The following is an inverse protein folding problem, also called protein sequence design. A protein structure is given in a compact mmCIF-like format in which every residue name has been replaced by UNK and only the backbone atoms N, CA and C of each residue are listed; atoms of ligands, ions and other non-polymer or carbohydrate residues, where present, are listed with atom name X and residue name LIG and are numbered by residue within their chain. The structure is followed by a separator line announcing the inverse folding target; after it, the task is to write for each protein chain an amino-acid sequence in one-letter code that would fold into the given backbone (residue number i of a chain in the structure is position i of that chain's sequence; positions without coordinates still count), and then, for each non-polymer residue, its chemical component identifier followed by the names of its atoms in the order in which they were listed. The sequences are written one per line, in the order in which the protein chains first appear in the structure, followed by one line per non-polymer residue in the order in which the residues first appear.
data_IF_786228007242
#
_entry.id   IF_786228007242
#
_cell.length_a   1.000
_cell.length_b   1.000
_cell.length_c   1.000
_cell.angle_alpha   90.00
_cell.angle_beta   90.00
_cell.angle_gamma   90.00
#
_symmetry.space_group_name_H-M   'P 1'
#
loop_
_entity.id
_entity.type
_entity.pdbx_description
1 polymer ?
#
# COMPACT_ATOMS: atom_id res chain seq x y z
N UNK A 1 -18.60 14.73 6.74
CA UNK A 1 -17.62 14.97 7.83
C UNK A 1 -16.63 16.32 8.12
N UNK A 2 -16.68 17.21 8.72
CA UNK A 2 -15.67 18.00 8.62
C UNK A 2 -15.07 18.16 10.22
N UNK A 3 -13.48 18.07 10.17
CA UNK A 3 -13.33 18.18 11.66
C UNK A 3 -12.64 19.16 10.90
N UNK A 4 -12.38 20.92 12.56
CA UNK A 4 -11.46 21.71 12.57
C UNK A 4 -10.37 20.68 13.37
N UNK A 5 -9.94 19.85 13.56
CA UNK A 5 -8.68 18.74 14.10
C UNK A 5 -8.48 17.62 13.57
N UNK A 6 -7.61 17.28 13.38
CA UNK A 6 -7.94 15.88 13.47
C UNK A 6 -6.68 15.18 14.43
N UNK A 7 -7.21 14.41 15.54
CA UNK A 7 -6.87 13.85 16.88
C UNK A 7 -6.85 12.04 16.11
N UNK A 8 -5.65 11.93 15.72
CA UNK A 8 -5.31 9.85 15.41
C UNK A 8 -5.30 9.66 16.39
N UNK A 9 -5.72 8.43 16.49
CA UNK A 9 -5.59 6.92 17.28
C UNK A 9 -4.98 5.85 16.64
N UNK A 10 -3.75 5.59 16.99
CA UNK A 10 -2.97 4.18 16.26
C UNK A 10 -3.08 2.89 16.91
N UNK A 11 -3.59 2.36 15.71
CA UNK A 11 -4.13 0.93 16.10
C UNK A 11 -2.89 0.37 15.38
N UNK A 12 -2.07 -0.36 16.06
CA UNK A 12 -0.59 -0.98 15.88
C UNK A 12 0.48 0.22 15.40
N UNK A 13 1.06 -0.39 16.47
CA UNK A 13 3.10 -0.11 16.92
C UNK A 13 4.18 -0.28 15.97
N UNK A 14 3.60 -0.56 15.09
CA UNK A 14 5.15 -1.26 14.31
C UNK A 14 6.06 -0.71 13.79
N UNK A 15 6.95 -1.39 12.58
CA UNK A 15 8.18 -0.51 12.09
C UNK A 15 7.55 0.88 11.54
N UNK A 16 6.33 0.66 10.27
CA UNK A 16 5.58 1.39 9.59
C UNK A 16 5.65 2.99 10.21
N UNK A 17 4.49 2.82 11.48
CA UNK A 17 4.62 3.81 12.26
C UNK A 17 5.67 4.15 12.70
N UNK A 18 7.11 3.99 13.79
CA UNK A 18 7.74 4.06 13.67
C UNK A 18 8.90 5.03 12.98
N UNK A 19 9.07 4.74 11.56
CA UNK A 19 10.05 5.20 10.52
C UNK A 19 9.72 6.15 9.44
N UNK A 20 8.24 5.36 8.79
CA UNK A 20 7.85 5.90 7.80
C UNK A 20 6.76 6.97 7.81
N UNK A 21 5.82 6.35 9.00
CA UNK A 21 4.14 7.63 8.63
C UNK A 21 3.75 8.58 10.13
N UNK A 22 4.25 7.54 11.13
CA UNK A 22 4.01 8.32 12.46
C UNK A 22 4.67 10.03 13.04
N UNK A 23 5.92 10.46 12.41
CA UNK A 23 5.82 11.82 12.48
C UNK A 23 5.33 12.46 11.52
N UNK A 24 5.37 12.15 10.46
CA UNK A 24 4.26 12.92 9.40
C UNK A 24 2.57 13.40 10.02
N UNK A 25 2.06 12.59 10.53
CA UNK A 25 0.94 13.41 11.32
C UNK A 25 0.66 14.41 11.81
N UNK A 26 2.26 14.54 12.47
CA UNK A 26 2.17 15.56 13.48
C UNK A 26 2.14 17.18 12.54
N UNK A 27 3.21 16.37 11.36
CA UNK A 27 4.10 17.79 10.51
C UNK A 27 2.89 18.37 9.61
N UNK A 28 1.71 18.24 10.14
CA UNK A 28 0.23 18.48 8.90
C UNK A 28 -0.22 19.59 10.20
N UNK A 29 -0.98 20.58 9.61
CA UNK A 29 -1.53 21.91 10.25
C UNK A 29 -3.05 21.48 10.62
N UNK A 30 -3.44 21.20 12.33
CA UNK A 30 -4.55 20.89 12.51
C UNK A 30 -4.50 19.59 12.72
N UNK A 31 -3.24 18.43 12.64
CA UNK A 31 -2.83 17.51 12.60
C UNK A 31 -2.38 16.54 13.92
N UNK A 32 -2.64 15.81 14.54
CA UNK A 32 -1.58 15.10 15.51
C UNK A 32 -2.16 13.79 15.82
N UNK A 33 -1.21 13.40 16.61
CA UNK A 33 -1.43 11.57 17.24
C UNK A 33 -1.61 11.89 18.53
N UNK A 34 -2.55 11.21 19.14
CA UNK A 34 -2.99 11.66 20.31
C UNK A 34 -3.11 10.38 21.15
N UNK A 35 -2.87 9.33 20.85
CA UNK A 35 -3.76 8.23 21.41
C UNK A 35 -2.88 6.80 20.23
N UNK A 36 -2.31 5.63 21.08
CA UNK A 36 -1.50 4.66 20.34
C UNK A 36 -2.09 3.18 20.87
N UNK A 37 -1.83 2.33 20.64
CA UNK A 37 -2.65 0.85 20.67
C UNK A 37 -1.38 -0.16 20.35
N UNK A 38 -1.32 -1.12 21.19
CA UNK A 38 -0.36 -1.99 20.75
C UNK A 38 -0.99 -3.40 22.14
N UNK A 39 -1.02 -4.32 21.54
CA UNK A 39 -1.05 -5.61 22.68
C UNK A 39 -0.39 -5.69 23.70
N UNK A 40 1.17 -5.44 23.50
CA UNK A 40 2.28 -5.43 23.47
C UNK A 40 2.40 -4.28 24.52
N UNK A 41 2.01 -4.11 26.20
CA UNK A 41 2.10 -3.21 27.10
C UNK A 41 3.22 -2.40 27.30
N UNK A 42 4.21 -3.23 27.46
CA UNK A 42 5.73 -2.70 27.14
C UNK A 42 6.36 -1.90 26.17
N UNK A 43 5.86 -2.57 25.23
CA UNK A 43 5.38 -1.94 23.60
C UNK A 43 5.25 -0.75 23.61
N UNK A 44 3.49 -0.88 24.05
CA UNK A 44 3.01 0.59 23.56
C UNK A 44 3.49 1.68 24.41
N UNK A 45 3.32 0.96 25.81
CA UNK A 45 3.86 2.37 26.54
C UNK A 45 5.41 2.87 25.90
N UNK A 46 6.38 2.40 25.90
CA UNK A 46 8.22 2.60 25.46
C UNK A 46 7.73 3.22 23.93
N UNK A 47 6.63 3.09 22.55
CA UNK A 47 6.60 3.60 21.96
C UNK A 47 5.73 5.05 22.14
N UNK A 48 4.76 5.12 22.97
CA UNK A 48 4.02 6.21 23.44
C UNK A 48 4.89 7.39 23.87
N UNK A 49 5.98 6.89 25.07
CA UNK A 49 6.98 7.96 25.74
C UNK A 49 8.44 7.92 24.44
N UNK A 50 8.52 7.43 23.58
CA UNK A 50 9.80 7.86 22.60
C UNK A 50 9.22 8.80 21.64
N UNK A 51 7.49 8.72 21.39
CA UNK A 51 6.98 9.65 20.23
C UNK A 51 6.38 10.61 21.05
N UNK A 52 5.92 10.81 22.25
CA UNK A 52 5.48 11.90 23.01
C UNK A 52 3.73 12.20 23.09
N UNK A 53 3.44 11.12 22.63
CA UNK A 53 2.04 10.63 22.52
C UNK A 53 1.39 10.30 24.02
N UNK A 54 0.36 11.07 24.64
CA UNK A 54 -0.28 11.24 25.73
C UNK A 54 -1.18 10.10 26.77
N UNK A 55 -1.24 9.70 25.41
CA UNK A 55 -2.34 7.91 25.95
C UNK A 55 -1.71 6.94 25.39
N UNK A 56 -1.48 5.80 25.60
CA UNK A 56 -1.82 4.30 24.73
C UNK A 56 -2.47 3.24 25.87
N UNK A 57 -3.45 2.51 25.07
CA UNK A 57 -4.14 1.36 25.53
C UNK A 57 -3.60 0.22 24.58
N UNK A 58 -4.15 -1.07 25.61
CA UNK A 58 -3.78 -2.30 24.73
C UNK A 58 -5.12 -3.26 24.38
N UNK A 59 -6.13 -2.46 24.32
CA UNK A 59 -7.47 -2.57 23.44
C UNK A 59 -8.02 -1.67 22.63
N UNK A 60 -8.23 -2.38 21.80
CA UNK A 60 -8.52 -1.01 20.57
C UNK A 60 -10.06 -0.59 20.56
N UNK A 61 -10.88 -1.32 21.41
CA UNK A 61 -12.52 -0.76 21.41
C UNK A 61 -12.49 0.48 22.81
N UNK A 62 -11.09 0.65 23.55
CA UNK A 62 -11.07 1.71 24.45
C UNK A 62 -10.44 2.73 23.68
N UNK A 63 -9.21 2.49 22.92
CA UNK A 63 -8.73 3.35 22.40
C UNK A 63 -9.93 4.01 21.21
N UNK A 64 -10.30 3.19 20.40
CA UNK A 64 -11.68 3.46 19.08
C UNK A 64 -13.00 4.39 20.09
N UNK A 65 -13.00 4.09 21.49
CA UNK A 65 -14.00 4.54 22.03
C UNK A 65 -13.85 6.20 23.00
N UNK A 66 -12.08 6.39 22.67
CA UNK A 66 -11.54 7.65 23.54
C UNK A 66 -12.55 8.56 22.60
N UNK A 67 -13.35 10.13 23.19
CA UNK A 67 -13.30 11.01 22.48
C UNK A 67 -13.11 12.04 22.29
N UNK A 68 -11.42 12.10 22.59
CA UNK A 68 -10.22 12.73 22.31
C UNK A 68 -9.74 12.64 20.71
N UNK A 69 -10.46 11.56 20.57
CA UNK A 69 -9.69 10.47 19.09
C UNK A 69 -10.93 10.47 18.40
N UNK A 70 -10.65 11.16 17.08
CA UNK A 70 -11.80 11.71 15.62
C UNK A 70 -11.18 10.91 14.75
N UNK A 71 -10.14 10.29 14.48
CA UNK A 71 -9.52 9.66 13.44
C UNK A 71 -8.80 8.51 13.51
N UNK A 72 -8.75 7.04 13.29
CA UNK A 72 -8.13 5.94 13.32
C UNK A 72 -7.19 5.90 12.18
N UNK A 73 -5.83 5.31 12.35
CA UNK A 73 -5.14 4.80 11.66
C UNK A 73 -5.01 3.43 12.06
N UNK A 74 -5.06 2.35 11.15
CA UNK A 74 -4.65 0.89 11.00
C UNK A 74 -3.27 0.52 10.57
N UNK A 75 -2.11 0.42 11.30
CA UNK A 75 -1.27 -0.14 10.83
C UNK A 75 -0.45 -1.49 11.55
N UNK A 76 -1.90 -2.56 11.41
CA UNK A 76 -1.55 -3.26 12.04
C UNK A 76 -1.30 -4.82 10.95
N UNK A 77 -1.22 -6.11 11.18
CA UNK A 77 -0.98 -6.70 9.99
C UNK A 77 -2.53 -7.12 9.25
N UNK A 78 -2.52 -7.41 7.75
CA UNK A 78 -3.59 -7.29 7.08
C UNK A 78 -5.13 -8.21 8.12
N UNK A 79 -4.92 -9.29 8.25
CA UNK A 79 -5.87 -9.99 8.96
C UNK A 79 -6.87 -9.39 9.48
N UNK A 80 -6.21 -8.33 10.52
CA UNK A 80 -7.12 -7.23 11.67
C UNK A 80 -7.45 -6.07 10.98
N UNK A 81 -7.61 -5.87 9.64
CA UNK A 81 -7.72 -4.06 9.22
C UNK A 81 -9.34 -4.33 8.89
N UNK A 82 -9.90 -5.45 8.45
CA UNK A 82 -11.25 -5.11 7.95
C UNK A 82 -12.18 -5.08 9.53
N UNK A 83 -11.68 -5.63 10.49
CA UNK A 83 -12.29 -5.79 11.60
C UNK A 83 -11.91 -3.96 12.30
N UNK A 84 -11.13 -3.48 12.64
CA UNK A 84 -10.76 -2.39 12.96
C UNK A 84 -10.91 -1.16 12.16
N UNK A 85 -11.25 -1.54 10.48
CA UNK A 85 -12.30 -0.56 10.22
C UNK A 85 -13.44 -0.38 10.06
N UNK A 86 -14.06 -1.54 10.60
CA UNK A 86 -15.42 -1.65 10.49
C UNK A 86 -16.20 -1.18 11.85
N UNK A 87 -15.30 -1.54 13.09
CA UNK A 87 -15.18 -0.93 14.21
C UNK A 87 -15.10 0.68 14.29
N UNK A 88 -14.14 1.45 13.90
CA UNK A 88 -13.81 2.75 13.77
C UNK A 88 -14.81 3.18 13.15
N UNK A 89 -15.30 3.09 11.75
CA UNK A 89 -16.22 3.51 11.27
C UNK A 89 -17.62 3.17 11.86
N UNK A 90 -17.93 2.36 12.54
CA UNK A 90 -19.37 2.17 13.37
C UNK A 90 -19.46 2.87 14.39
N UNK A 91 -17.79 3.43 15.07
CA UNK A 91 -18.07 4.38 15.86
C UNK A 91 -18.24 6.05 15.41
N UNK A 92 -18.47 6.12 14.22
CA UNK A 92 -18.12 7.41 13.59
C UNK A 92 -16.98 8.16 13.02
N UNK A 93 -15.75 7.33 13.23
CA UNK A 93 -14.67 7.88 13.11
C UNK A 93 -13.86 7.14 11.46
N UNK A 94 -13.57 8.28 10.83
CA UNK A 94 -12.79 8.46 9.87
C UNK A 94 -11.62 7.15 9.69
N UNK A 95 -11.65 6.59 8.64
CA UNK A 95 -10.18 5.95 8.92
C UNK A 95 -9.28 6.14 8.00
N UNK A 96 -7.67 5.68 8.20
CA UNK A 96 -6.55 5.64 7.20
C UNK A 96 -5.93 3.94 7.74
N UNK A 97 -5.76 2.79 6.04
CA UNK A 97 -5.60 1.92 6.70
C UNK A 97 -3.98 1.77 5.77
N UNK A 98 -3.29 0.75 6.52
CA UNK A 98 -1.97 0.35 5.68
C UNK A 98 -2.33 -0.40 4.52
N UNK A 99 -1.68 -0.49 3.50
CA UNK A 99 -1.69 -1.57 2.66
C UNK A 99 -1.23 -2.50 2.66
N UNK A 100 -1.81 -3.88 2.46
CA UNK A 100 -3.10 -4.13 1.17
C UNK A 100 -4.31 -3.75 2.00
N UNK A 101 -5.63 -3.35 1.65
CA UNK A 101 -6.76 -2.58 2.20
C UNK A 101 -7.18 -3.85 3.10
N UNK A 102 -7.13 -5.09 2.90
CA UNK A 102 -7.55 -6.29 4.02
C UNK A 102 -6.36 -7.70 3.35
N UNK A 103 -6.62 -8.59 3.98
CA UNK A 103 -6.01 -9.64 3.90
C UNK A 103 -6.54 -10.75 2.40
N UNK A 104 -7.95 -9.95 2.08
CA UNK A 104 -9.10 -10.34 0.79
C UNK A 104 -9.56 -9.65 0.24
N UNK A 105 -10.18 -9.92 -0.95
CA UNK A 105 -10.60 -8.97 -1.81
C UNK A 105 -12.17 -8.98 -0.69
N UNK A 106 -12.97 -9.48 -0.23
CA UNK A 106 -14.26 -9.86 0.21
C UNK A 106 -14.20 -8.96 1.27
N UNK A 107 -12.45 -8.78 2.21
CA UNK A 107 -12.71 -8.20 3.23
C UNK A 107 -12.52 -6.66 3.07
N UNK A 108 -12.31 -6.41 1.62
CA UNK A 108 -11.96 -5.21 0.92
C UNK A 108 -13.69 -4.75 1.28
N UNK A 109 -14.43 -4.96 0.51
CA UNK A 109 -15.67 -5.32 0.02
C UNK A 109 -16.33 -5.06 1.25
N UNK A 110 -16.45 -5.55 2.33
CA UNK A 110 -17.02 -5.62 3.59
C UNK A 110 -16.70 -4.31 4.27
N UNK A 111 -15.55 -3.55 4.23
CA UNK A 111 -14.82 -2.47 4.61
C UNK A 111 -15.72 -1.47 3.53
N UNK A 112 -15.56 -1.12 2.54
CA UNK A 112 -16.47 -0.47 1.68
C UNK A 112 -18.23 -0.77 1.96
N UNK A 113 -18.42 -1.30 2.15
CA UNK A 113 -20.03 -1.42 2.52
C UNK A 113 -20.11 -0.80 3.57
N UNK A 114 -19.60 -1.22 4.49
CA UNK A 114 -19.47 -0.26 5.93
C UNK A 114 -19.59 1.53 5.61
N UNK A 115 -18.41 1.47 4.86
CA UNK A 115 -17.64 3.28 4.85
C UNK A 115 -19.42 3.56 3.82
N UNK A 116 -20.14 2.87 3.20
CA UNK A 116 -21.06 3.48 2.33
C UNK A 116 -22.40 3.63 3.29
N UNK A 117 -22.62 2.35 3.96
CA UNK A 117 -23.77 2.40 5.43
C UNK A 117 -23.31 3.12 6.25
N UNK A 118 -22.48 3.71 6.68
CA UNK A 118 -22.05 4.59 8.41
C UNK A 118 -21.83 6.11 7.40
N UNK A 119 -21.36 6.33 5.69
CA UNK A 119 -21.09 7.87 5.48
C UNK A 119 -19.91 8.10 6.18
N UNK A 120 -19.22 7.42 6.64
CA UNK A 120 -17.75 7.57 7.17
C UNK A 120 -16.73 6.96 6.18
N UNK A 121 -15.57 7.68 5.62
CA UNK A 121 -14.82 7.96 4.76
C UNK A 121 -13.51 7.11 5.13
N UNK A 122 -13.19 6.23 4.33
CA UNK A 122 -12.06 5.03 4.54
C UNK A 122 -10.63 5.28 3.40
N UNK A 123 -9.92 5.56 3.99
CA UNK A 123 -8.34 5.78 3.14
C UNK A 123 -7.87 4.66 3.12
N UNK A 124 -6.59 4.76 1.99
CA UNK A 124 -6.04 3.40 2.11
C UNK A 124 -4.37 4.14 1.78
N UNK A 125 -3.52 3.43 2.50
CA UNK A 125 -2.14 3.98 2.06
C UNK A 125 -1.19 3.00 1.26
N UNK A 126 -1.76 3.54 0.02
CA UNK A 126 -1.10 3.78 -1.34
C UNK A 126 -0.37 4.99 -1.77
N UNK A 127 0.28 5.64 -0.69
CA UNK A 127 1.16 6.97 -0.49
C UNK A 127 2.28 7.02 -1.81
N UNK A 128 2.36 5.95 -2.57
CA UNK A 128 3.03 5.61 -4.12
C UNK A 128 2.46 6.96 -4.92
N UNK A 129 1.03 6.53 -4.91
CA UNK A 129 0.35 7.75 -6.20
C UNK A 129 0.61 9.53 -5.74
N UNK A 130 1.15 9.36 -4.64
CA UNK A 130 1.01 10.59 -4.08
C UNK A 130 3.11 11.07 -4.38
N UNK A 131 4.29 10.02 -4.66
CA UNK A 131 5.47 10.46 -4.60
C UNK A 131 5.57 11.25 -5.58
N UNK A 132 6.43 12.39 -5.86
CA UNK A 132 6.84 13.02 -6.79
C UNK A 132 7.79 11.91 -8.34
N UNK A 133 8.12 10.83 -7.65
CA UNK A 133 9.14 9.64 -8.30
C UNK A 133 8.04 9.19 -9.41
N UNK A 134 6.71 8.63 -8.97
CA UNK A 134 5.32 7.76 -9.78
C UNK A 134 5.25 9.40 -10.38
N UNK A 135 5.18 10.49 -9.75
CA UNK A 135 4.07 11.33 -10.45
C UNK A 135 4.94 11.77 -11.85
N UNK A 136 6.30 11.74 -12.14
CA UNK A 136 7.00 11.77 -13.08
C UNK A 136 6.74 10.72 -14.09
N UNK A 137 6.63 10.02 -13.55
CA UNK A 137 6.33 8.17 -14.59
C UNK A 137 4.57 9.11 -15.19
N UNK A 138 4.32 9.14 -14.50
CA UNK A 138 2.78 9.48 -14.92
C UNK A 138 2.56 10.39 -16.03
N UNK A 139 3.55 11.33 -15.75
CA UNK A 139 3.88 12.76 -16.56
C UNK A 139 4.54 12.60 -17.65
N UNK A 140 5.14 11.76 -17.60
CA UNK A 140 6.13 11.13 -19.35
C UNK A 140 4.95 10.90 -20.31
N UNK A 141 4.31 9.60 -18.82
CA UNK A 141 3.13 8.70 -20.23
C UNK A 141 2.10 10.05 -20.49
N UNK A 142 1.58 10.69 -19.59
CA UNK A 142 0.48 11.27 -20.06
C UNK A 142 1.15 12.31 -21.12
N UNK A 143 2.12 12.96 -21.00
CA UNK A 143 2.93 14.04 -22.06
C UNK A 143 3.14 12.93 -23.56
N UNK A 144 3.06 11.44 -23.56
CA UNK A 144 3.03 11.04 -24.94
C UNK A 144 4.49 11.00 -25.33
N UNK A 145 5.19 10.84 -24.34
CA UNK A 145 6.65 10.78 -24.42
C UNK A 145 7.09 9.27 -25.44
N UNK A 146 6.09 7.98 -25.02
CA UNK A 146 7.10 6.89 -25.56
C UNK A 146 5.30 6.88 -26.92
N UNK A 147 4.48 7.63 -26.91
CA UNK A 147 3.52 7.45 -27.78
C UNK A 147 2.24 6.78 -27.62
N UNK A 148 1.58 5.62 -28.15
CA UNK A 148 0.88 4.85 -27.83
C UNK A 148 1.40 3.69 -26.95
N UNK A 149 0.59 3.93 -25.73
CA UNK A 149 1.26 2.69 -24.78
C UNK A 149 0.97 1.13 -25.21
N UNK A 150 1.47 0.82 -25.63
CA UNK A 150 0.86 -0.70 -26.32
C UNK A 150 1.13 -2.15 -25.49
N UNK A 151 2.39 -2.37 -24.35
CA UNK A 151 2.25 -3.18 -23.09
C UNK A 151 3.16 -2.68 -22.13
N UNK A 152 2.65 -3.49 -20.70
CA UNK A 152 3.51 -3.19 -19.41
C UNK A 152 3.77 -4.15 -19.08
N UNK A 153 5.57 -3.96 -18.77
CA UNK A 153 6.21 -5.66 -18.04
C UNK A 153 6.29 -5.10 -16.35
N UNK A 154 6.01 -5.89 -15.38
CA UNK A 154 6.80 -6.32 -14.27
C UNK A 154 7.89 -7.95 -13.84
N UNK A 155 8.85 -6.87 -13.52
CA UNK A 155 10.09 -8.04 -13.24
C UNK A 155 10.25 -7.48 -11.64
N UNK A 156 9.95 -8.18 -11.11
CA UNK A 156 10.47 -7.77 -9.54
C UNK A 156 11.10 -10.01 -9.01
N UNK A 157 12.59 -9.52 -8.32
CA UNK A 157 13.18 -10.90 -7.77
C UNK A 157 13.97 -10.22 -6.74
N UNK A 158 13.97 -10.82 -5.91
CA UNK A 158 14.92 -10.84 -4.52
C UNK A 158 14.98 -11.61 -3.75
N UNK A 159 16.27 -12.20 -3.47
CA UNK A 159 16.58 -13.18 -1.98
C UNK A 159 15.64 -13.44 -1.40
N UNK A 160 15.26 -14.79 -0.65
CA UNK A 160 15.13 -14.70 0.67
C UNK A 160 15.21 -13.88 1.91
N UNK A 161 14.61 -13.38 2.71
CA UNK A 161 15.05 -12.58 4.05
C UNK A 161 16.12 -13.70 4.67
N UNK A 162 16.78 -13.43 5.57
CA UNK A 162 17.17 -14.20 6.75
C UNK A 162 16.54 -14.82 7.94
N UNK A 163 15.28 -14.35 7.57
CA UNK A 163 14.10 -14.53 8.88
C UNK A 163 13.40 -15.73 8.25
N UNK A 164 13.39 -15.80 6.93
CA UNK A 164 12.71 -17.04 6.38
C UNK A 164 13.23 -18.30 6.34
N UNK A 165 14.66 -18.14 6.41
CA UNK A 165 15.61 -19.73 7.45
C UNK A 165 14.85 -20.30 8.63
N UNK A 166 14.52 -19.14 9.39
CA UNK A 166 13.45 -19.49 10.82
C UNK A 166 12.09 -20.21 10.79
N UNK A 167 12.22 -21.73 10.04
CA UNK A 167 10.58 -21.78 9.96
C UNK A 167 10.18 -22.14 11.35
N UNK A 168 10.49 -21.89 12.43
CA UNK A 168 9.71 -21.91 14.38
C UNK A 168 9.71 -20.70 14.23
N UNK A 169 10.02 -19.34 13.64
CA UNK A 169 9.63 -18.28 14.14
C UNK A 169 9.74 -17.25 12.77
N UNK A 170 8.66 -17.90 11.83
CA UNK A 170 8.46 -17.02 10.62
C UNK A 170 8.04 -16.17 10.88
N UNK A 171 8.35 -14.73 9.71
CA UNK A 171 7.61 -13.35 10.04
C UNK A 171 5.80 -13.35 9.35
N UNK A 172 4.74 -12.74 9.70
CA UNK A 172 3.82 -12.53 9.65
C UNK A 172 3.66 -12.16 8.17
N UNK A 173 4.57 -12.41 7.20
CA UNK A 173 4.21 -11.62 6.28
C UNK A 173 4.30 -13.04 5.13
N UNK A 174 4.57 -13.68 5.62
CA UNK A 174 4.60 -15.24 4.56
C UNK A 174 3.78 -16.03 5.44
N UNK A 175 2.79 -15.91 6.51
CA UNK A 175 1.88 -16.72 7.30
C UNK A 175 0.58 -16.26 6.18
N UNK A 176 0.08 -16.96 5.46
CA UNK A 176 -1.15 -16.65 4.34
C UNK A 176 -2.03 -16.33 5.01
N UNK A 177 -2.71 -16.85 6.66
CA UNK A 177 -3.74 -16.55 7.18
C UNK A 177 -3.98 -15.40 7.66
N UNK A 178 -2.36 -14.37 8.16
CA UNK A 178 -2.42 -13.00 8.52
C UNK A 178 -1.90 -12.69 7.47
N UNK A 179 -1.19 -12.22 6.48
CA UNK A 179 -0.95 -11.82 5.05
C UNK A 179 -1.71 -12.14 4.07
N UNK A 180 -3.06 -12.93 3.91
CA UNK A 180 -3.41 -12.97 2.93
C UNK A 180 -2.94 -13.85 2.04
N UNK A 181 -1.31 -14.04 1.81
CA UNK A 181 -0.66 -14.73 1.07
C UNK A 181 0.66 -14.72 1.68
N UNK A 182 1.92 -14.72 0.36
CA UNK A 182 3.02 -14.92 1.10
C UNK A 182 3.85 -12.96 0.23
N UNK A 183 5.07 -13.08 0.29
CA UNK A 183 5.62 -11.57 -0.23
C UNK A 183 5.18 -11.33 -1.66
N UNK A 184 4.30 -11.86 -2.31
CA UNK A 184 3.56 -10.98 -3.34
C UNK A 184 2.17 -10.33 -2.75
N UNK A 185 1.58 -10.63 -2.15
CA UNK A 185 0.51 -9.77 -1.14
C UNK A 185 1.06 -8.75 -0.47
N UNK A 186 2.42 -8.42 0.44
CA UNK A 186 2.88 -7.54 0.49
C UNK A 186 3.30 -6.58 -0.59
N UNK A 187 4.40 -7.09 -1.49
CA UNK A 187 4.59 -6.33 -2.02
C UNK A 187 4.47 -5.79 -3.25
N UNK A 188 3.56 -6.41 -4.63
CA UNK A 188 2.95 -6.88 -5.83
C UNK A 188 1.57 -5.61 -5.44
N UNK A 189 0.99 -5.03 -4.61
CA UNK A 189 -0.02 -4.47 -4.62
C UNK A 189 0.65 -2.66 -4.49
N UNK A 190 1.89 -2.58 -4.62
CA UNK A 190 2.66 -1.31 -4.83
C UNK A 190 2.26 -1.07 -6.25
N UNK A 191 2.73 -2.08 -7.08
CA UNK A 191 3.29 -2.18 -8.01
C UNK A 191 1.89 -2.69 -9.23
N UNK A 192 0.60 -3.03 -8.56
CA UNK A 192 0.00 -3.10 -9.21
C UNK A 192 -1.20 -2.09 -9.41
N UNK A 193 -1.46 -1.07 -8.15
CA UNK A 193 -1.82 -0.37 -7.74
C UNK A 193 -1.61 1.51 -8.62
N UNK A 194 -0.22 1.82 -8.91
CA UNK A 194 0.34 1.88 -9.82
C UNK A 194 0.41 2.28 -10.79
N UNK A 195 -0.21 1.01 -11.43
CA UNK A 195 -0.78 0.40 -12.72
C UNK A 195 -1.74 0.99 -13.50
N UNK A 196 -2.81 0.60 -12.39
CA UNK A 196 -4.13 1.09 -12.52
C UNK A 196 -4.49 2.28 -11.98
N UNK A 197 -3.85 2.83 -11.26
CA UNK A 197 -3.69 4.58 -11.28
C UNK A 197 -3.35 5.15 -12.73
N UNK A 198 -2.69 4.35 -13.37
CA UNK A 198 -2.01 5.41 -14.55
C UNK A 198 -2.85 4.74 -15.57
N UNK A 199 -3.43 3.42 -15.59
CA UNK A 199 -3.91 3.00 -16.88
C UNK A 199 -5.26 2.46 -16.77
N UNK A 200 -5.88 2.79 -15.92
CA UNK A 200 -7.35 2.22 -15.19
C UNK A 200 -7.48 0.84 -14.64
N UNK A 201 -8.38 0.58 -14.37
CA UNK A 201 -8.85 -1.09 -13.59
C UNK A 201 -8.55 -1.83 -14.46
N UNK A 202 -7.58 -2.91 -13.72
CA UNK A 202 -7.55 -3.84 -14.56
C UNK A 202 -9.23 -5.29 -14.30
N UNK A 203 -9.61 -5.73 -15.50
CA UNK A 203 -10.59 -6.58 -15.73
C UNK A 203 -10.57 -7.61 -15.85
N UNK A 204 -9.32 -8.12 -16.40
CA UNK A 204 -8.82 -9.46 -16.74
C UNK A 204 -7.51 -9.83 -16.15
N UNK A 205 -7.56 -10.88 -15.61
CA UNK A 205 -5.92 -11.76 -14.56
C UNK A 205 -6.35 -12.87 -14.36
N UNK A 206 -4.83 -13.98 -14.76
CA UNK A 206 -4.84 -15.26 -15.13
C UNK A 206 -3.16 -15.13 -14.20
N UNK A 207 -3.05 -15.88 -13.36
CA UNK A 207 -1.55 -16.37 -12.69
C UNK A 207 -1.59 -17.86 -12.62
N UNK A 208 -0.24 -17.79 -12.25
CA UNK A 208 0.34 -19.25 -12.05
C UNK A 208 1.68 -18.99 -10.65
N UNK A 209 0.91 -19.52 -9.45
CA UNK A 209 1.92 -19.49 -8.55
C UNK A 209 2.33 -20.63 -8.22
N UNK A 210 3.25 -20.62 -7.53
CA UNK A 210 4.43 -21.78 -7.29
C UNK A 210 5.34 -21.17 -5.57
N UNK A 211 5.70 -22.61 -5.17
CA UNK A 211 6.45 -22.61 -4.37
C UNK A 211 7.21 -23.45 -4.36
N UNK A 212 8.64 -22.33 -4.56
CA UNK A 212 10.32 -23.17 -5.12
C UNK A 212 10.78 -23.33 -4.14
N UNK A 213 11.00 -22.19 -3.30
CA UNK A 213 12.42 -22.47 -2.08
C UNK A 213 11.88 -23.46 -1.50
N UNK A 214 10.28 -23.26 -0.97
CA UNK A 214 10.15 -24.11 0.45
C UNK A 214 10.24 -23.92 1.90
N UNK A 215 10.83 -22.23 1.99
CA UNK A 215 11.05 -21.86 3.29
C UNK A 215 9.66 -21.28 4.09
N UNK A 216 8.70 -21.54 3.54
CA UNK A 216 8.11 -21.08 4.17
C UNK A 216 6.26 -21.81 3.61
N UNK A 217 4.96 -21.54 3.71
CA UNK A 217 4.04 -22.44 3.53
C UNK A 217 3.42 -21.15 2.27
N UNK A 218 3.47 -19.96 1.87
CA UNK A 218 3.07 -19.17 1.27
C UNK A 218 3.44 -19.42 -0.59
N UNK A 219 3.10 -18.74 -1.41
CA UNK A 219 3.29 -18.45 -2.39
C UNK A 219 4.82 -17.55 -2.46
N UNK A 220 5.60 -17.86 -3.13
CA UNK A 220 7.15 -17.42 -3.71
C UNK A 220 7.77 -17.04 -5.41
N UNK A 221 6.53 -17.78 -5.69
CA UNK A 221 7.07 -17.61 -7.20
C UNK A 221 5.88 -17.78 -8.28
N UNK A 222 5.51 -16.40 -8.79
CA UNK A 222 4.64 -16.59 -9.18
C UNK A 222 4.67 -15.20 -11.04
N UNK A 223 3.94 -16.13 -11.90
CA UNK A 223 3.70 -15.55 -12.79
C UNK A 223 2.34 -14.90 -13.40
N UNK A 224 2.39 -13.98 -14.18
CA UNK A 224 0.59 -13.76 -14.47
C UNK A 224 0.75 -12.65 -15.56
N UNK A 225 -0.69 -12.33 -16.25
CA UNK A 225 -1.17 -12.26 -17.04
C UNK A 225 -2.12 -10.95 -17.30
N UNK A 226 -2.33 -9.62 -17.62
CA UNK A 226 -3.74 -9.16 -17.11
C UNK A 226 -4.05 -7.93 -18.28
N UNK A 227 -5.10 -7.78 -18.25
CA UNK A 227 -5.46 -6.46 -19.17
C UNK A 227 -6.53 -5.54 -18.33
N UNK A 228 -6.11 -4.09 -19.02
CA UNK A 228 -6.68 -2.90 -18.35
C UNK A 228 -8.33 -2.74 -19.02
N UNK A 229 -9.10 -1.72 -18.72
CA UNK A 229 -10.25 -1.99 -19.10
C UNK A 229 -10.24 -1.18 -20.39
N UNK A 230 -9.29 -0.28 -20.97
CA UNK A 230 -8.81 -0.07 -22.06
C UNK A 230 -8.19 -0.90 -23.18
N UNK A 231 -8.42 -2.55 -22.76
CA UNK A 231 -8.06 -3.32 -22.98
C UNK A 231 -6.37 -3.41 -23.58
N UNK A 232 -5.54 -2.49 -22.91
CA UNK A 232 -3.95 -2.89 -22.85
C UNK A 232 -3.56 -3.80 -22.07
N UNK A 233 -2.95 -4.66 -22.61
CA UNK A 233 -2.20 -5.83 -22.19
C UNK A 233 -1.08 -5.34 -21.41
N UNK A 234 -1.11 -6.36 -20.05
CA UNK A 234 0.21 -6.44 -18.86
C UNK A 234 0.86 -7.68 -18.60
N UNK A 235 2.34 -8.29 -17.91
CA UNK A 235 2.58 -9.34 -17.58
C UNK A 235 3.23 -8.79 -16.22
N UNK A 236 3.30 -9.96 -15.45
CA UNK A 236 4.10 -9.63 -14.00
C UNK A 236 4.81 -10.62 -13.78
N UNK A 237 6.24 -10.93 -12.92
CA UNK A 237 6.87 -12.14 -12.83
C UNK A 237 7.59 -11.86 -11.72
N UNK A 238 7.19 -12.18 -10.45
CA UNK A 238 7.84 -11.84 -8.78
C UNK A 238 8.40 -12.92 -8.60
N UNK A 239 9.68 -12.97 -8.10
CA UNK A 239 10.35 -14.02 -7.16
C UNK A 239 10.89 -13.65 -6.47
N UNK A 240 10.73 -14.23 -5.28
CA UNK A 240 10.97 -14.34 -3.47
C UNK A 240 11.59 -14.93 -3.02
N UNK A 241 12.54 -15.46 -4.15
CA UNK A 241 13.64 -16.74 -3.47
C UNK A 241 14.65 -16.66 -4.91
N UNK A 242 14.84 -15.62 -5.32
CA UNK A 242 15.65 -15.41 -6.07
C UNK A 242 17.24 -15.56 -5.73
N UNK A 243 18.03 -16.03 -6.89
CA UNK A 243 19.73 -15.46 -6.19
C UNK A 243 19.89 -13.93 -6.24
N UNK A 244 20.95 -13.65 -5.56
CA UNK A 244 21.19 -12.46 -5.71
C UNK A 244 21.93 -11.52 -7.12
N UNK A 245 22.44 -12.16 -8.13
CA UNK A 245 22.43 -11.98 -9.58
C UNK A 245 21.22 -11.82 -10.18
N UNK A 246 20.12 -12.21 -9.66
CA UNK A 246 19.05 -11.76 -10.32
C UNK A 246 18.13 -10.77 -9.56
N UNK A 247 18.79 -10.31 -9.14
CA UNK A 247 17.53 -9.30 -8.14
C UNK A 247 17.32 -8.26 -9.19
N UNK A 248 16.12 -7.82 -9.08
CA UNK A 248 15.32 -7.30 -9.41
C UNK A 248 14.24 -6.23 -9.08
N UNK A 249 14.16 -4.62 -9.68
CA UNK A 249 13.16 -4.01 -9.00
C UNK A 249 12.77 -3.41 -10.46
N UNK A 250 11.54 -3.52 -11.44
CA UNK A 250 11.68 -2.97 -12.50
C UNK A 250 10.22 -2.99 -13.33
N UNK A 251 9.82 -1.77 -13.58
CA UNK A 251 8.43 -1.74 -14.69
C UNK A 251 8.98 -1.30 -15.69
N UNK A 252 8.72 -2.01 -17.12
CA UNK A 252 8.94 -1.43 -18.08
C UNK A 252 7.27 -0.57 -18.83
N UNK A 253 6.76 0.39 -19.41
CA UNK A 253 6.27 1.02 -20.27
C UNK A 253 6.02 0.99 -21.70
N UNK A 254 5.81 0.40 -22.45
CA UNK A 254 6.71 -0.01 -23.79
C UNK A 254 5.52 0.89 -24.69
N UNK A 255 5.52 1.67 -25.29
CA UNK A 255 4.86 2.34 -26.36
C UNK A 255 5.90 2.89 -27.22
N UNK A 256 4.33 2.74 -28.75
CA UNK A 256 5.27 3.02 -30.39
C UNK A 256 6.22 4.04 -30.77
N UNK A 257 7.08 5.06 -29.87
CA UNK A 257 7.95 5.57 -29.65
C UNK A 257 8.91 5.80 -29.26
N UNK A 258 8.86 4.93 -28.26
CA UNK A 258 9.60 4.64 -26.70
C UNK A 258 9.52 3.89 -25.60
N UNK A 259 10.45 3.51 -24.91
CA UNK A 259 9.51 3.24 -23.25
C UNK A 259 10.59 3.95 -22.20
N UNK A 260 9.45 3.35 -21.14
CA UNK A 260 9.99 4.28 -19.44
C UNK A 260 9.95 2.89 -19.15
N UNK A 261 11.15 3.18 -18.23
CA UNK A 261 11.57 2.06 -17.38
C UNK A 261 11.85 2.55 -16.02
N UNK A 262 11.28 2.11 -14.66
CA UNK A 262 11.66 2.86 -13.93
C UNK A 262 11.44 1.65 -12.34
N UNK A 263 11.91 1.74 -11.42
CA UNK A 263 11.75 0.88 -10.16
C UNK A 263 10.93 1.58 -8.93
N UNK A 264 10.00 0.29 -7.97
CA UNK A 264 9.27 0.88 -7.49
C UNK A 264 9.52 0.89 -5.70
N UNK A 265 11.23 -0.03 -5.67
CA UNK A 265 11.27 0.21 -4.04
C UNK A 265 12.46 0.51 -3.80
N UNK A 266 13.76 0.14 -4.88
CA UNK A 266 15.09 0.79 -5.72
C UNK A 266 14.75 2.40 -5.78
N UNK A 267 13.95 2.63 -6.05
CA UNK A 267 13.96 4.51 -6.87
C UNK A 267 15.16 4.67 -7.34
N UNK A 268 15.70 3.76 -8.45
CA UNK A 268 16.27 4.01 -9.46
C UNK A 268 16.27 5.01 -10.71
N UNK A 269 16.86 5.77 -11.06
CA UNK A 269 16.78 6.71 -11.85
C UNK A 269 15.62 6.52 -13.07
N UNK A 270 14.29 7.08 -13.48
CA UNK A 270 13.55 6.70 -14.42
C UNK A 270 14.20 6.79 -15.43
N UNK A 271 14.46 5.86 -16.52
CA UNK A 271 14.79 5.64 -17.94
C UNK A 271 14.12 5.73 -18.66
N UNK A 272 13.87 7.01 -19.67
CA UNK A 272 13.66 7.61 -20.53
C UNK A 272 14.05 7.24 -22.02
N UNK A 273 13.37 6.21 -23.13
CA UNK A 273 14.40 6.09 -24.35
C UNK A 273 13.33 6.54 -24.69
N UNK A 274 13.66 7.18 -26.06
CA UNK A 274 12.89 7.20 -28.00
C UNK A 274 14.18 7.51 -28.64
N UNK A 275 13.69 7.65 -29.61
CA UNK A 275 14.49 8.38 -31.33
C UNK A 275 15.58 9.04 -30.89
N UNK A 276 15.77 10.08 -29.49
CA UNK A 276 16.49 11.05 -28.73
C UNK A 276 17.58 10.18 -28.44
N UNK A 277 17.56 8.83 -28.20
CA UNK A 277 18.31 8.66 -26.89
C UNK A 277 18.14 8.11 -25.79
N UNK A 278 18.58 7.79 -24.93
CA UNK A 278 18.26 7.51 -23.17
C UNK A 278 18.81 8.82 -22.16
N UNK A 279 17.28 9.21 -21.90
CA UNK A 279 17.09 9.76 -20.91
C UNK A 279 17.18 9.40 -19.26
N UNK A 280 17.18 9.71 -18.47
CA UNK A 280 17.39 9.57 -16.66
C UNK A 280 16.98 10.76 -15.86
N UNK A 281 15.72 10.46 -15.32
CA UNK A 281 15.36 11.47 -14.21
C UNK A 281 15.10 10.93 -12.50
N UNK A 282 15.73 11.65 -12.15
CA UNK A 282 15.65 11.32 -10.70
C UNK A 282 14.95 12.42 -9.88
N UNK A 283 13.09 12.57 -10.21
CA UNK A 283 12.67 12.84 -8.84
C UNK A 283 13.08 12.89 -7.25
N UNK A 284 13.33 13.63 -6.95
CA UNK A 284 13.10 13.65 -5.17
C UNK A 284 12.21 13.47 -4.51
N UNK A 285 12.07 12.31 -3.78
CA UNK A 285 10.97 11.90 -2.53
C UNK A 285 11.27 12.60 -1.30
N UNK A 286 9.91 13.16 -0.45
CA UNK A 286 10.16 13.70 0.39
C UNK A 286 10.54 12.45 1.26
N UNK A 287 11.59 13.30 2.46
CA UNK A 287 11.79 12.05 3.79
C UNK A 287 11.24 10.85 4.47
N UNK A 288 9.86 11.90 5.18
CA UNK A 288 8.37 10.90 4.62
C UNK A 288 7.23 10.68 3.53
N UNK A 289 7.75 9.44 2.99
CA UNK A 289 7.49 8.71 2.06
C UNK A 289 5.28 9.09 2.04
N UNK A 290 4.79 8.98 3.21
CA UNK A 290 3.80 9.12 3.49
C UNK A 290 2.87 10.48 3.33
N UNK A 291 3.80 10.97 3.97
CA UNK A 291 3.66 12.92 3.76
C UNK A 291 2.42 13.07 3.25
N UNK A 292 2.99 13.15 1.71
CA UNK A 292 2.27 13.85 0.90
C UNK A 292 0.62 12.85 0.97
N UNK A 293 0.25 11.48 1.29
CA UNK A 293 -0.84 11.06 1.54
C UNK A 293 -1.59 11.61 2.33
N UNK A 294 -1.23 11.50 3.45
CA UNK A 294 -0.98 12.42 4.95
C UNK A 294 -1.91 13.45 5.04
N UNK A 295 -1.11 14.49 3.99
CA UNK A 295 -1.50 15.84 3.98
C UNK A 295 -2.90 15.57 3.37
N UNK A 296 -3.00 14.83 2.38
CA UNK A 296 -4.03 15.09 1.56
C UNK A 296 -5.55 13.94 2.52
N UNK A 297 -5.22 13.37 3.17
CA UNK A 297 -6.05 12.73 4.12
C UNK A 297 -6.82 13.57 4.45
N UNK A 298 -6.04 14.36 5.36
CA UNK A 298 -6.08 15.40 6.80
C UNK A 298 -6.83 16.49 5.96
N UNK A 299 -6.11 16.81 4.89
CA UNK A 299 -6.84 18.17 4.30
C UNK A 299 -8.36 17.52 3.57
N UNK A 300 -8.66 16.39 2.66
CA UNK A 300 -10.03 16.03 2.83
C UNK A 300 -10.90 16.40 4.36
N UNK A 301 -10.30 15.49 5.58
CA UNK A 301 -11.24 15.36 6.74
C UNK A 301 -11.27 16.97 7.23
N UNK A 302 -10.83 17.70 6.82
CA UNK A 302 -10.83 19.24 7.37
C UNK A 302 -11.96 20.03 6.36
N UNK A 303 -12.19 19.24 4.95
CA UNK A 303 -12.72 19.68 4.14
C UNK A 303 -11.97 21.14 2.98
N UNK A 304 -11.02 20.74 3.33
CA UNK A 304 -9.85 21.59 2.59
C UNK A 304 -9.38 21.26 0.87
N UNK A 305 -9.53 19.72 0.79
CA UNK A 305 -9.41 19.30 -0.26
C UNK A 305 -9.81 17.93 -0.62
N UNK A 306 -10.14 17.09 -1.87
CA UNK A 306 -10.92 16.18 -1.88
C UNK A 306 -9.56 14.62 -2.26
N UNK A 307 -9.26 13.66 -0.95
CA UNK A 307 -8.65 12.81 -1.43
C UNK A 307 -8.96 11.90 -1.92
N UNK A 308 -8.73 11.47 -3.40
CA UNK A 308 -9.21 10.20 -4.22
C UNK A 308 -8.60 8.57 -3.60
N UNK A 309 -7.83 8.87 -2.67
CA UNK A 309 -7.17 7.36 -2.19
C UNK A 309 -8.15 6.82 -1.53
N UNK A 310 -9.06 6.30 -1.86
CA UNK A 310 -10.20 5.75 -0.71
C UNK A 310 -10.13 4.09 -1.19
N UNK A 311 -10.49 3.95 -0.03
CA UNK A 311 -11.11 2.09 -0.02
C UNK A 311 -11.75 1.49 -1.91
N UNK A 312 -12.41 2.47 -2.12
CA UNK A 312 -13.04 2.04 -3.47
C UNK A 312 -11.81 2.28 -4.83
N UNK A 313 -11.17 2.59 -4.72
CA UNK A 313 -9.76 3.07 -4.88
C UNK A 313 -8.91 2.12 -4.91
N UNK A 314 -8.68 1.70 -3.86
CA UNK A 314 -8.33 0.68 -3.66
C UNK A 314 -8.13 -1.08 -3.94
N UNK A 315 -9.59 -1.24 -3.95
CA UNK A 315 -10.31 -2.14 -3.77
C UNK A 315 -9.77 -3.31 -4.80
N UNK A 316 -9.83 -2.59 -6.40
CA UNK A 316 -9.43 -3.39 -7.51
C UNK A 316 -8.03 -4.22 -7.37
N UNK A 317 -7.17 -3.35 -6.75
CA UNK A 317 -6.22 -4.10 -6.43
C UNK A 317 -5.88 -4.96 -5.70
N UNK A 318 -6.94 -4.98 -4.70
CA UNK A 318 -6.56 -6.69 -3.77
C UNK A 318 -7.55 -7.46 -4.62
N UNK A 319 -8.66 -7.28 -5.50
CA UNK A 319 -9.28 -8.31 -6.41
C UNK A 319 -8.28 -8.90 -7.68
N UNK A 320 -7.47 -8.21 -8.21
CA UNK A 320 -6.15 -8.67 -9.00
C UNK A 320 -5.43 -8.97 -8.54
N UNK A 321 -5.07 -9.32 -7.06
CA UNK A 321 -4.11 -10.18 -6.18
C UNK A 321 -4.57 -11.36 -5.92
N UNK A 322 -5.89 -11.47 -5.36
CA UNK A 322 -6.59 -12.79 -5.49
C UNK A 322 -7.26 -13.78 -7.06
N UNK A 323 -7.68 -13.02 -7.95
CA UNK A 323 -7.46 -13.75 -9.44
C UNK A 323 -6.24 -13.97 -9.75
N UNK A 324 -5.08 -13.25 -9.63
CA UNK A 324 -3.80 -14.08 -9.80
C UNK A 324 -3.59 -15.23 -8.59
N UNK A 325 -4.21 -15.56 -7.77
CA UNK A 325 -3.42 -16.61 -7.08
C UNK A 325 -4.26 -17.70 -6.92
N UNK A 326 -5.81 -17.21 -7.75
CA UNK A 326 -6.89 -18.40 -7.65
C UNK A 326 -7.69 -18.10 -6.47
N UNK A 327 -8.24 -17.28 -6.10
CA UNK A 327 -8.72 -17.03 -4.38
C UNK A 327 -10.18 -16.86 -4.97
N UNK A 328 -10.35 -16.52 -6.19
CA UNK A 328 -11.61 -15.60 -6.68
C UNK A 328 -12.18 -16.64 -8.15
#
# INVERSE_FOLDING_TARGET
MQLDKVNWGFIGCGEVTEKKSGPAFNMIDGSRVVAVMSRDEEKVKSYAHRHNIPRWYTDAQELIGDEDVNAIYIATPPSSHATFAIMAMKAGKPVYIEKPMAATYEDCARINRISQETGVPCFVAYYRRYLPYFQKVRQLVEEGKIGNVINVQIRFAQPPRDLDYNSTNLPWRVQPDIAGGGYFYDLAPHQLDLLQEMFGCILEAEGYKSNRGGLYQAEDTISACFKFESGLPGSGSWCFVAHESAKEDRIEIIGDKGMICFSVFTYEPIGLHTEHGREEILPQNPSYVQLPLIKAVVEHLQGKAICTCDGISATPTNWVMDRILNKL
#
